data_IF_170477579424
#
_entry.id   IF_170477579424
#
_cell.length_a   1.000
_cell.length_b   1.000
_cell.length_c   1.000
_cell.angle_alpha   90.00
_cell.angle_beta   90.00
_cell.angle_gamma   90.00
#
_symmetry.space_group_name_H-M   'P 1'
#
loop_
_entity.id
_entity.type
_entity.pdbx_description
1 polymer ?
#
# COMPACT_ATOMS: atom_id res chain seq x y z
N UNK A 1 75.03 19.45 -32.02
CA UNK A 1 74.21 19.41 -30.85
C UNK A 1 73.39 19.00 -30.97
N UNK A 2 73.08 17.96 -29.64
CA UNK A 2 72.11 16.59 -29.62
C UNK A 2 70.98 16.41 -30.15
N UNK A 3 70.54 15.91 -30.72
CA UNK A 3 69.10 15.08 -31.20
C UNK A 3 68.65 14.21 -30.13
N UNK A 4 67.44 14.21 -28.62
CA UNK A 4 66.96 13.63 -28.35
C UNK A 4 66.46 12.42 -28.64
N UNK A 5 66.84 11.02 -28.72
CA UNK A 5 65.94 9.77 -29.22
C UNK A 5 65.36 9.47 -27.72
N UNK A 6 63.78 9.61 -28.58
CA UNK A 6 62.23 9.25 -27.33
C UNK A 6 62.11 7.95 -27.61
N UNK A 7 61.94 7.37 -26.43
CA UNK A 7 61.38 5.88 -26.06
C UNK A 7 59.86 5.67 -26.72
N UNK A 8 59.54 4.48 -27.39
CA UNK A 8 58.54 4.10 -27.57
C UNK A 8 57.34 3.68 -26.59
N UNK A 9 56.50 4.72 -26.67
CA UNK A 9 55.33 4.28 -26.10
C UNK A 9 54.61 3.27 -25.79
N UNK A 10 54.15 2.40 -24.83
CA UNK A 10 54.18 1.40 -24.45
C UNK A 10 52.15 0.86 -25.00
N UNK A 11 51.94 -0.17 -24.82
CA UNK A 11 50.45 -0.12 -25.43
C UNK A 11 49.75 -0.06 -24.56
N UNK A 12 48.76 1.09 -25.11
CA UNK A 12 47.77 1.41 -24.55
C UNK A 12 46.20 0.40 -24.20
N UNK A 13 46.05 0.78 -22.90
CA UNK A 13 45.28 -0.34 -22.34
C UNK A 13 43.34 -0.09 -22.58
N UNK A 14 43.22 0.28 -23.16
CA UNK A 14 41.76 0.67 -23.31
C UNK A 14 40.68 -0.43 -22.19
N UNK A 15 39.93 0.35 -21.92
CA UNK A 15 39.23 -0.33 -20.67
C UNK A 15 37.78 -0.83 -21.55
N UNK A 16 38.07 -2.33 -21.16
CA UNK A 16 36.62 -3.03 -22.10
C UNK A 16 35.10 -2.46 -21.43
N UNK A 17 33.82 -2.23 -21.90
CA UNK A 17 32.92 -1.60 -22.44
C UNK A 17 32.12 -2.15 -20.76
N UNK A 18 31.64 -1.27 -19.95
CA UNK A 18 30.69 -1.37 -18.79
C UNK A 18 29.60 -1.96 -19.35
N UNK A 19 29.02 -3.03 -19.31
CA UNK A 19 28.02 -3.97 -20.17
C UNK A 19 26.89 -2.70 -19.00
N UNK A 20 26.20 -2.03 -19.34
CA UNK A 20 25.02 -1.28 -18.39
C UNK A 20 24.08 -2.56 -18.58
N UNK A 21 24.19 -2.92 -17.27
CA UNK A 21 23.05 -3.56 -16.45
C UNK A 21 21.43 -2.89 -17.10
N UNK A 22 20.45 -3.35 -17.18
CA UNK A 22 19.26 -2.79 -17.73
C UNK A 22 18.77 -2.39 -16.32
N UNK A 23 18.88 -1.07 -16.39
CA UNK A 23 18.29 -0.36 -15.50
C UNK A 23 16.75 -0.86 -15.16
N UNK A 24 16.55 -1.84 -13.88
CA UNK A 24 14.96 -1.31 -13.35
C UNK A 24 14.59 -0.42 -13.67
N UNK A 25 13.41 -0.21 -14.31
CA UNK A 25 12.60 0.65 -14.45
C UNK A 25 12.19 1.32 -13.19
N UNK A 26 12.48 2.52 -12.90
CA UNK A 26 11.96 2.99 -11.16
C UNK A 26 10.83 1.76 -10.39
N UNK A 27 10.46 1.51 -9.79
CA UNK A 27 9.55 1.13 -8.60
C UNK A 27 8.51 2.23 -8.87
N UNK A 28 6.93 2.00 -8.60
CA UNK A 28 5.91 2.88 -8.85
C UNK A 28 5.93 2.85 -7.52
N UNK A 29 5.63 4.30 -6.99
CA UNK A 29 5.01 4.31 -5.37
C UNK A 29 4.03 3.38 -4.73
N UNK A 30 3.14 2.89 -5.62
CA UNK A 30 2.12 1.86 -5.18
C UNK A 30 3.09 0.40 -5.08
N UNK A 31 4.17 0.51 -5.90
CA UNK A 31 4.39 -1.15 -5.87
C UNK A 31 4.91 -1.13 -4.27
N UNK A 32 6.31 -0.02 -4.41
CA UNK A 32 6.84 0.07 -2.96
C UNK A 32 5.98 0.26 -1.89
N UNK A 33 4.78 0.57 -1.97
CA UNK A 33 4.12 0.74 -0.82
C UNK A 33 3.61 -0.67 -0.79
N UNK A 34 3.03 -1.71 -1.30
CA UNK A 34 2.95 -2.72 -1.11
C UNK A 34 3.58 -4.18 -0.61
N UNK A 35 4.99 -3.67 -1.09
CA UNK A 35 6.04 -4.73 -1.07
C UNK A 35 6.27 -4.28 0.75
N UNK A 36 6.03 -3.26 1.06
CA UNK A 36 6.28 -2.37 2.23
C UNK A 36 5.23 -3.30 3.19
N UNK A 37 4.44 -3.20 2.75
CA UNK A 37 3.02 -3.75 3.29
C UNK A 37 3.05 -5.74 3.35
N UNK A 38 3.58 -6.42 2.49
CA UNK A 38 3.92 -7.14 2.53
C UNK A 38 4.89 -8.01 3.52
N UNK A 39 5.93 -7.08 3.64
CA UNK A 39 7.12 -7.31 4.21
C UNK A 39 6.38 -7.10 5.74
N UNK A 40 6.02 -6.40 6.12
CA UNK A 40 5.49 -6.50 7.35
C UNK A 40 4.27 -7.47 7.37
N UNK A 41 3.34 -7.76 6.84
CA UNK A 41 2.96 -9.11 7.17
C UNK A 41 3.09 -10.30 7.30
N UNK A 42 4.80 -10.05 6.76
CA UNK A 42 5.34 -11.75 6.96
C UNK A 42 6.22 -11.39 8.28
N UNK A 43 6.41 -10.03 8.83
CA UNK A 43 7.00 -10.19 9.87
C UNK A 43 5.23 -10.06 11.52
N UNK A 44 4.56 -9.62 10.55
CA UNK A 44 3.44 -9.72 11.86
C UNK A 44 2.97 -11.46 12.10
N UNK A 45 3.21 -12.10 10.95
CA UNK A 45 2.92 -13.45 10.95
C UNK A 45 3.67 -14.26 11.73
N UNK A 46 5.10 -14.24 12.49
CA UNK A 46 5.66 -14.90 13.32
C UNK A 46 5.50 -14.53 14.51
N UNK A 47 4.58 -13.52 14.91
CA UNK A 47 3.92 -12.62 16.02
C UNK A 47 3.08 -14.31 16.64
N UNK A 48 3.21 -14.45 18.31
CA UNK A 48 2.56 -14.81 18.75
C UNK A 48 1.88 -13.92 20.36
N UNK A 49 -0.01 -14.38 19.95
CA UNK A 49 -0.05 -13.66 21.04
C UNK A 49 -0.85 -14.54 22.19
N UNK A 50 -0.73 -14.23 23.50
CA UNK A 50 -1.21 -14.93 24.72
C UNK A 50 -2.44 -14.25 24.29
N UNK A 51 -3.12 -15.23 25.57
CA UNK A 51 -4.58 -14.63 26.24
C UNK A 51 -4.52 -13.32 26.55
N UNK A 52 -6.10 -12.34 26.32
CA UNK A 52 -6.97 -13.00 26.35
C UNK A 52 -7.54 -12.71 24.52
N UNK A 53 -6.12 -13.05 23.83
CA UNK A 53 -6.66 -12.49 22.40
C UNK A 53 -6.57 -14.07 22.26
N UNK A 54 -8.06 -14.19 21.64
CA UNK A 54 -8.18 -15.34 20.91
C UNK A 54 -8.55 -15.54 19.47
N UNK A 55 -8.68 -14.26 18.83
CA UNK A 55 -9.05 -14.80 17.22
C UNK A 55 -8.05 -12.76 16.51
N UNK A 56 -7.35 -13.22 15.67
CA UNK A 56 -6.42 -12.22 15.30
C UNK A 56 -6.99 -12.25 13.65
N UNK A 57 -6.95 -11.32 13.10
CA UNK A 57 -7.44 -10.54 11.26
C UNK A 57 -6.31 -9.53 11.09
N UNK A 58 -6.53 -10.52 9.71
CA UNK A 58 -5.28 -9.30 8.79
C UNK A 58 -5.87 -9.31 7.99
N UNK A 59 -6.57 -8.18 7.78
CA UNK A 59 -7.47 -7.68 6.35
C UNK A 59 -6.80 -7.32 4.92
N UNK A 60 -5.17 -7.35 5.00
CA UNK A 60 -3.96 -7.17 3.74
C UNK A 60 -4.14 -8.39 3.58
N UNK A 61 -4.42 -9.78 4.50
CA UNK A 61 -4.22 -10.88 3.85
C UNK A 61 -5.39 -11.49 3.31
N UNK A 62 -6.43 -11.47 3.93
CA UNK A 62 -7.76 -11.77 3.24
C UNK A 62 -8.55 -11.00 2.45
N UNK A 63 -8.44 -9.29 2.95
CA UNK A 63 -9.04 -8.36 1.85
C UNK A 63 -8.08 -7.78 1.26
N UNK A 64 -6.96 -8.86 0.06
CA UNK A 64 -5.95 -8.02 -0.87
C UNK A 64 -6.19 -7.91 -1.56
N UNK A 65 -7.58 -8.01 -2.84
CA UNK A 65 -7.68 -7.52 -3.67
C UNK A 65 -8.11 -6.19 -3.62
N UNK A 66 -9.41 -5.57 -3.11
CA UNK A 66 -9.67 -4.25 -2.94
C UNK A 66 -8.90 -3.29 -2.47
N UNK A 67 -7.47 -4.08 -1.68
CA UNK A 67 -6.65 -3.49 -1.05
C UNK A 67 -5.54 -3.00 -1.75
N UNK A 68 -5.04 -3.81 -3.23
CA UNK A 68 -3.93 -3.73 -3.63
C UNK A 68 -4.91 -2.68 -4.77
N UNK A 69 -5.82 -2.65 -5.03
CA UNK A 69 -6.75 -1.80 -6.25
C UNK A 69 -6.69 -0.54 -5.62
N UNK A 70 -7.24 -0.02 -4.23
CA UNK A 70 -7.16 0.71 -3.25
C UNK A 70 -5.55 1.54 -3.85
N UNK A 71 -4.13 0.60 -3.05
CA UNK A 71 -3.58 1.29 -3.48
C UNK A 71 -3.19 1.74 -4.45
N UNK A 72 -3.14 0.87 -5.63
CA UNK A 72 -2.33 0.88 -7.08
C UNK A 72 -3.59 2.57 -7.63
N UNK A 73 -4.78 2.55 -7.21
CA UNK A 73 -5.39 3.42 -7.56
C UNK A 73 -5.28 5.01 -7.20
N UNK A 74 -5.05 5.25 -6.01
CA UNK A 74 -4.15 6.57 -4.95
C UNK A 74 -3.58 6.51 -4.58
N UNK A 75 -1.81 5.42 -4.46
CA UNK A 75 -0.29 5.75 -4.58
C UNK A 75 0.38 6.00 -6.00
N UNK A 76 -0.39 7.13 -6.86
CA UNK A 76 0.53 7.34 -7.99
C UNK A 76 1.43 8.01 -8.03
N UNK A 77 2.11 8.41 -6.96
CA UNK A 77 3.04 9.68 -6.91
C UNK A 77 3.03 9.97 -5.22
N UNK A 78 4.22 10.87 -5.15
CA UNK A 78 4.50 11.47 -3.65
C UNK A 78 3.37 11.96 -3.07
N UNK A 79 3.30 11.86 -1.66
CA UNK A 79 2.48 12.84 -0.87
C UNK A 79 3.00 13.09 0.38
N UNK A 80 1.92 14.54 0.02
CA UNK A 80 2.71 15.59 1.64
C UNK A 80 2.43 15.48 2.33
N UNK A 81 1.01 14.73 2.43
CA UNK A 81 0.11 14.74 4.05
C UNK A 81 -0.32 13.00 3.89
N UNK A 82 0.29 12.53 5.04
CA UNK A 82 -0.31 10.78 5.30
C UNK A 82 -1.34 11.09 6.62
N UNK A 83 -2.44 10.71 6.11
CA UNK A 83 -3.32 10.44 6.99
C UNK A 83 -3.06 8.79 8.28
N UNK A 84 -3.15 8.83 9.38
CA UNK A 84 -2.60 7.84 9.89
C UNK A 84 -3.77 6.86 11.15
N UNK A 85 -4.46 6.03 10.90
CA UNK A 85 -5.26 5.55 11.89
C UNK A 85 -4.53 4.30 12.98
N UNK A 86 -5.15 3.57 14.12
CA UNK A 86 -4.36 3.10 14.80
C UNK A 86 -4.40 1.58 14.16
N UNK A 87 -5.73 1.46 14.19
CA UNK A 87 -5.95 -0.41 13.47
C UNK A 87 -7.08 -0.64 12.86
N UNK A 88 -7.73 -2.02 11.78
CA UNK A 88 -8.73 -1.90 11.72
C UNK A 88 -10.23 -1.76 12.40
N UNK A 89 -10.60 -1.45 12.14
CA UNK A 89 -12.13 -1.38 12.69
C UNK A 89 -13.09 -2.48 12.26
N UNK A 90 -13.42 -3.19 12.75
CA UNK A 90 -14.49 -4.77 12.40
C UNK A 90 -15.69 -4.66 11.31
N UNK A 91 -16.04 -3.39 11.07
CA UNK A 91 -17.27 -2.88 10.15
C UNK A 91 -16.70 -1.98 9.14
N UNK A 92 -15.34 -1.54 8.94
CA UNK A 92 -14.82 -0.86 8.17
C UNK A 92 -13.62 -1.71 7.31
N UNK A 93 -12.00 -1.47 7.46
CA UNK A 93 -11.21 -1.84 6.90
C UNK A 93 -10.91 -3.38 7.16
N UNK A 94 -11.94 -4.53 8.27
CA UNK A 94 -11.82 -5.79 8.51
C UNK A 94 -12.70 -5.83 7.47
N UNK A 95 -13.37 -5.58 6.94
CA UNK A 95 -14.53 -5.78 5.43
C UNK A 95 -14.26 -5.75 3.94
N UNK A 96 -13.57 -3.99 3.80
CA UNK A 96 -13.04 -3.74 3.03
C UNK A 96 -11.70 -3.85 2.19
N UNK A 97 -10.70 -3.78 3.08
CA UNK A 97 -9.46 -3.93 3.05
C UNK A 97 -8.90 -2.47 2.87
N UNK A 98 -9.69 -1.28 2.86
CA UNK A 98 -9.17 0.21 2.50
C UNK A 98 -9.27 0.39 4.07
N UNK A 99 -8.18 1.22 4.75
CA UNK A 99 -8.19 1.65 5.68
C UNK A 99 -9.53 3.09 5.79
N UNK A 100 -9.98 3.18 6.81
CA UNK A 100 -11.43 4.02 7.22
C UNK A 100 -12.44 3.58 6.36
N UNK A 101 -12.47 2.32 5.89
CA UNK A 101 -13.02 1.90 4.42
C UNK A 101 -14.70 1.53 5.02
N UNK A 102 -15.66 2.03 5.47
CA UNK A 102 -16.76 2.23 5.23
C UNK A 102 -17.38 1.08 3.62
N UNK A 103 -18.03 0.78 3.99
CA UNK A 103 -18.65 -0.20 2.80
C UNK A 103 -18.90 0.77 1.69
N UNK A 104 -20.06 1.72 1.86
CA UNK A 104 -20.77 2.42 0.87
C UNK A 104 -19.70 3.55 0.26
N UNK A 105 -18.73 4.21 1.15
CA UNK A 105 -17.70 5.18 0.61
C UNK A 105 -16.59 4.28 -0.13
N UNK A 106 -16.27 3.26 -0.19
CA UNK A 106 -15.07 2.25 -0.39
C UNK A 106 -16.06 1.43 -2.03
N UNK A 107 -17.48 1.58 -2.42
CA UNK A 107 -17.74 0.65 -3.36
C UNK A 107 -18.21 1.81 -3.97
N UNK A 108 -18.73 2.98 -3.73
CA UNK A 108 -20.06 4.29 -4.11
C UNK A 108 -19.27 5.18 -4.37
N UNK A 109 -18.37 5.72 -3.51
CA UNK A 109 -17.12 7.15 -3.87
C UNK A 109 -15.65 6.52 -4.09
N UNK A 110 -15.27 5.58 -4.06
CA UNK A 110 -13.75 5.49 -4.39
C UNK A 110 -13.65 4.75 -5.58
N UNK A 111 -14.90 4.12 -6.00
CA UNK A 111 -14.80 2.91 -6.94
C UNK A 111 -13.97 1.61 -6.67
N UNK A 112 -13.72 1.06 -5.21
CA UNK A 112 -13.14 -0.19 -5.08
C UNK A 112 -13.95 -1.14 -4.83
N UNK A 113 -13.34 -2.06 -5.66
CA UNK A 113 -14.25 -3.45 -5.62
C UNK A 113 -12.95 -5.12 -5.64
N UNK A 114 -13.91 -6.16 -5.40
CA UNK A 114 -12.41 -7.34 -5.34
C UNK A 114 -13.18 -8.34 -4.57
N UNK A 115 -12.29 -9.19 -4.63
CA UNK A 115 -13.16 -10.17 -3.76
C UNK A 115 -12.47 -9.95 -2.20
N UNK A 116 -13.12 -10.38 -1.24
CA UNK A 116 -12.86 -10.26 0.40
C UNK A 116 -13.14 -11.80 0.43
N UNK A 117 -11.84 -12.66 0.96
CA UNK A 117 -11.77 -14.31 1.38
C UNK A 117 -12.28 -14.09 2.70
N UNK A 118 -12.74 -15.09 2.98
CA UNK A 118 -13.12 -15.43 4.75
C UNK A 118 -11.41 -15.90 5.31
N UNK A 119 -11.35 -15.22 6.62
CA UNK A 119 -10.15 -15.47 7.20
C UNK A 119 -9.99 -16.62 7.76
N UNK A 120 -8.65 -17.81 8.01
CA UNK A 120 -8.53 -18.88 8.42
C UNK A 120 -9.57 -18.94 10.06
N UNK A 121 -9.57 -18.43 10.69
CA UNK A 121 -10.77 -18.26 11.92
C UNK A 121 -11.53 -17.29 12.00
N UNK A 122 -12.89 -17.66 12.43
CA UNK A 122 -13.77 -15.99 13.03
C UNK A 122 -14.83 -16.04 13.96
N UNK A 123 -14.60 -14.97 14.31
CA UNK A 123 -15.67 -15.14 15.94
C UNK A 123 -16.85 -15.15 15.34
N UNK A 124 -17.77 -15.44 15.63
CA UNK A 124 -19.48 -15.35 15.62
C UNK A 124 -20.07 -14.16 15.41
N UNK A 125 -19.36 -13.54 16.47
CA UNK A 125 -20.28 -11.78 16.80
C UNK A 125 -19.11 -10.99 15.23
N UNK A 126 -18.06 -11.23 14.82
CA UNK A 126 -17.29 -10.90 14.02
C UNK A 126 -17.03 -11.45 12.81
N UNK A 127 -18.19 -11.72 12.14
CA UNK A 127 -18.04 -11.86 10.40
C UNK A 127 -17.49 -11.13 10.03
N UNK A 128 -16.60 -11.68 8.28
CA UNK A 128 -16.28 -11.13 7.39
C UNK A 128 -17.44 -11.66 6.32
N UNK A 129 -18.19 -10.24 6.26
CA UNK A 129 -19.19 -10.60 5.26
C UNK A 129 -19.18 -9.32 3.77
N UNK A 130 -17.24 -9.18 3.99
CA UNK A 130 -16.78 -7.95 2.18
C UNK A 130 -17.66 -6.88 1.90
N UNK A 131 -17.70 -6.41 1.14
CA UNK A 131 -18.29 -4.82 0.32
C UNK A 131 -19.94 -5.55 0.76
N UNK A 132 -20.18 -6.89 1.08
CA UNK A 132 -22.07 -6.96 1.40
C UNK A 132 -22.03 -6.68 2.91
N UNK A 133 -21.33 -5.85 3.60
CA UNK A 133 -21.68 -5.89 5.06
C UNK A 133 -22.52 -4.59 5.19
N UNK A 134 -23.81 -4.86 6.28
CA UNK A 134 -24.70 -4.10 6.37
C UNK A 134 -24.58 -3.00 7.29
N UNK A 135 -23.39 -3.37 8.02
CA UNK A 135 -22.90 -2.73 9.28
C UNK A 135 -22.39 -1.31 9.14
N UNK A 136 -22.59 -0.17 9.57
CA UNK A 136 -21.84 0.85 9.40
C UNK A 136 -20.54 0.68 10.21
N UNK A 137 -19.27 1.66 10.26
CA UNK A 137 -18.54 1.42 11.14
C UNK A 137 -18.72 2.53 12.14
N UNK A 138 -17.91 2.70 13.35
CA UNK A 138 -18.39 3.38 14.43
C UNK A 138 -17.67 4.97 14.30
N UNK A 139 -16.42 5.18 13.28
CA UNK A 139 -16.06 6.23 12.78
C UNK A 139 -16.68 7.25 11.75
N UNK A 140 -18.40 6.90 11.79
CA UNK A 140 -19.21 7.13 10.78
C UNK A 140 -19.01 8.89 11.16
N UNK A 141 -18.90 9.57 10.33
CA UNK A 141 -18.61 11.06 9.78
C UNK A 141 -17.34 11.55 9.66
N UNK A 142 -16.47 10.60 10.18
CA UNK A 142 -14.76 11.24 9.35
C UNK A 142 -14.61 11.79 8.45
N UNK A 143 -15.37 11.14 6.85
CA UNK A 143 -15.58 11.16 5.57
C UNK A 143 -15.73 12.33 5.41
N UNK A 144 -16.99 13.49 6.11
CA UNK A 144 -17.26 14.88 6.40
C UNK A 144 -16.33 15.60 6.74
N UNK A 145 -15.23 15.10 7.60
CA UNK A 145 -14.03 16.11 7.96
C UNK A 145 -13.18 15.91 7.45
N UNK A 146 -12.39 14.82 6.97
CA UNK A 146 -11.83 14.15 5.77
C UNK A 146 -12.25 14.94 4.45
N UNK A 147 -13.34 15.09 3.95
CA UNK A 147 -13.76 15.66 2.88
C UNK A 147 -13.24 17.39 2.69
N UNK A 148 -13.56 17.71 4.04
CA UNK A 148 -13.68 19.76 4.60
C UNK A 148 -11.82 19.84 4.66
N UNK A 149 -11.20 18.53 4.74
CA UNK A 149 -10.07 19.24 4.96
C UNK A 149 -8.86 18.84 3.66
N UNK A 150 -9.35 18.07 3.10
CA UNK A 150 -9.18 17.81 1.68
C UNK A 150 -9.13 18.59 0.90
N UNK A 151 -10.49 19.31 1.06
CA UNK A 151 -11.50 20.72 0.02
C UNK A 151 -10.26 21.54 0.86
N UNK A 152 -9.84 22.22 1.97
CA UNK A 152 -9.16 23.38 2.33
C UNK A 152 -7.88 22.81 1.48
N UNK A 153 -7.32 21.95 1.73
CA UNK A 153 -5.56 21.41 0.95
C UNK A 153 -6.01 21.84 0.03
N UNK A 154 -7.01 21.52 -1.46
CA UNK A 154 -6.89 21.54 -2.26
C UNK A 154 -6.90 19.84 -3.05
N UNK A 155 -6.94 19.30 -2.36
CA UNK A 155 -6.70 17.97 -2.45
C UNK A 155 -8.03 16.90 -3.04
N UNK A 156 -9.14 17.56 -3.09
CA UNK A 156 -10.28 16.57 -3.28
C UNK A 156 -10.26 16.68 -4.48
N UNK A 157 -10.05 17.45 -5.56
CA UNK A 157 -9.85 16.89 -6.96
C UNK A 157 -9.40 15.93 -7.47
N UNK A 158 -7.77 15.50 -6.79
CA UNK A 158 -7.26 14.47 -6.88
C UNK A 158 -8.28 12.55 -6.74
N UNK A 159 -9.24 13.21 -6.20
CA UNK A 159 -10.13 12.21 -6.41
C UNK A 159 -11.17 11.73 -6.82
N UNK A 160 -11.47 12.75 -7.96
CA UNK A 160 -12.31 13.28 -8.63
C UNK A 160 -11.99 12.88 -10.19
N UNK A 161 -11.43 11.91 -10.97
CA UNK A 161 -11.33 11.25 -12.21
C UNK A 161 -12.84 11.05 -12.57
#
# INVERSE_FOLDING_TARGET
MAVPQAFPPGPLHEPAGVLMEPQLCPRSLAEGFLEEELRLNAELSQLQFPEPVGIIYNPVEYAWEPHQSYVTRYCQGPKEVLFLGMNPGPFGMAQTGVPFGEVSIVRDWLGIGGAVLTPPQEHPKRPVLGLECPQSEANRGWEALAKERMNELGLLPLLTK
#
